data_IF_273112818657
#
_entry.id   IF_273112818657
#
_cell.length_a   1.000
_cell.length_b   1.000
_cell.length_c   1.000
_cell.angle_alpha   90.00
_cell.angle_beta   90.00
_cell.angle_gamma   90.00
#
_symmetry.space_group_name_H-M   'P 1'
#
loop_
_entity.id
_entity.type
_entity.pdbx_description
1 polymer ?
#
# COMPACT_ATOMS: atom_id res chain seq x y z
N UNK A 1 -8.35 -13.96 -9.92
CA UNK A 1 -7.96 -12.82 -9.37
C UNK A 1 -6.54 -12.71 -9.58
N UNK A 2 -5.88 -11.81 -10.06
CA UNK A 2 -4.16 -11.66 -10.66
C UNK A 2 -3.67 -11.19 -9.02
N UNK A 3 -4.06 -10.77 -8.28
CA UNK A 3 -3.39 -10.72 -7.22
C UNK A 3 -3.87 -11.99 -5.79
N UNK A 4 -4.03 -13.49 -6.53
CA UNK A 4 -4.49 -14.65 -5.03
C UNK A 4 -2.45 -14.91 -4.74
N UNK A 5 -2.07 -14.09 -4.33
CA UNK A 5 -0.48 -14.03 -3.54
C UNK A 5 0.28 -12.74 -4.14
N UNK A 6 -0.24 -12.57 -5.19
CA UNK A 6 1.18 -11.55 -5.70
C UNK A 6 0.63 -9.81 -5.25
N UNK A 7 0.43 -9.48 -4.08
CA UNK A 7 -0.14 -8.08 -3.44
C UNK A 7 0.40 -6.76 -4.21
N UNK A 8 1.91 -6.90 -4.42
CA UNK A 8 2.55 -5.96 -4.84
C UNK A 8 2.89 -4.08 -4.46
N UNK A 9 1.50 -4.04 -3.74
CA UNK A 9 1.44 -2.92 -2.82
C UNK A 9 1.23 -2.69 -1.63
N UNK A 10 1.68 -2.42 -0.41
CA UNK A 10 0.97 -2.21 0.93
C UNK A 10 -0.36 -2.01 1.05
N UNK A 11 -1.10 -1.22 0.25
CA UNK A 11 -2.51 -0.77 0.41
C UNK A 11 -2.97 -2.24 0.42
N UNK A 12 -2.90 -2.78 -0.65
CA UNK A 12 -3.76 -4.07 -1.02
C UNK A 12 -3.03 -5.53 0.08
N UNK A 13 -2.06 -4.93 0.45
CA UNK A 13 -2.23 -6.74 1.76
C UNK A 13 -2.31 -6.03 2.89
N UNK A 14 -3.02 -4.58 3.19
CA UNK A 14 -3.42 -4.36 4.25
C UNK A 14 -5.28 -4.60 3.98
N UNK A 15 -5.70 -4.54 3.01
CA UNK A 15 -6.78 -4.53 2.26
C UNK A 15 -7.11 -6.08 2.93
N UNK A 16 -6.19 -6.86 2.66
CA UNK A 16 -6.49 -8.41 2.60
C UNK A 16 -6.17 -9.06 3.87
N UNK A 17 -5.43 -7.90 4.94
CA UNK A 17 -5.46 -8.38 6.24
C UNK A 17 -6.70 -8.12 7.42
N UNK A 18 -7.44 -6.72 6.26
CA UNK A 18 -8.72 -6.33 7.20
C UNK A 18 -9.93 -6.95 6.93
N UNK A 19 -9.88 -7.15 5.38
CA UNK A 19 -10.98 -8.21 4.65
C UNK A 19 -10.76 -9.51 4.93
N UNK A 20 -9.96 -10.30 6.44
CA UNK A 20 -9.23 -11.89 6.64
C UNK A 20 -10.89 -12.48 7.18
N UNK A 21 -10.69 -13.55 6.80
CA UNK A 21 -12.22 -14.33 8.26
C UNK A 21 -11.58 -13.96 9.80
N UNK A 22 -10.12 -14.50 9.71
CA UNK A 22 -10.00 -14.10 11.06
C UNK A 22 -8.87 -13.34 11.61
N UNK A 23 -9.04 -12.15 11.76
CA UNK A 23 -8.08 -11.19 11.80
C UNK A 23 -7.03 -11.57 13.32
N UNK A 24 -7.52 -12.35 14.11
CA UNK A 24 -6.60 -13.16 15.56
C UNK A 24 -5.65 -14.09 14.83
N UNK A 25 -6.22 -14.68 13.86
CA UNK A 25 -4.64 -15.56 13.46
C UNK A 25 -3.54 -15.38 13.09
N UNK A 26 -2.71 -15.65 13.91
CA UNK A 26 -0.96 -15.29 13.67
C UNK A 26 -0.32 -15.80 12.97
N UNK A 27 -0.73 -16.73 12.11
CA UNK A 27 -0.22 -17.56 10.77
C UNK A 27 -0.26 -16.74 9.37
N UNK A 28 -1.49 -15.86 9.18
CA UNK A 28 -2.41 -15.06 8.37
C UNK A 28 -1.43 -13.31 8.75
N UNK A 29 -1.32 -13.16 9.86
CA UNK A 29 -0.65 -11.63 10.30
C UNK A 29 0.63 -11.98 9.78
N UNK A 30 1.83 -13.13 10.31
CA UNK A 30 2.71 -13.37 9.98
C UNK A 30 3.06 -13.63 8.24
N UNK A 31 2.15 -14.47 7.83
CA UNK A 31 1.95 -14.41 5.90
C UNK A 31 2.18 -13.05 5.37
N UNK A 32 0.98 -12.39 5.67
CA UNK A 32 0.82 -11.13 5.20
C UNK A 32 1.97 -9.53 5.44
N UNK A 33 2.90 -9.98 6.96
CA UNK A 33 3.50 -9.38 7.47
C UNK A 33 4.75 -9.64 6.53
N UNK A 34 5.33 -10.99 6.33
CA UNK A 34 6.22 -11.17 5.33
C UNK A 34 6.08 -10.87 3.75
N UNK A 35 4.83 -10.64 3.57
CA UNK A 35 4.39 -9.68 1.89
C UNK A 35 4.79 -8.44 2.04
N UNK A 36 4.53 -7.44 3.16
CA UNK A 36 4.60 -6.11 3.47
C UNK A 36 6.23 -6.10 3.35
N UNK A 37 7.28 -7.20 4.43
CA UNK A 37 8.80 -7.05 4.12
C UNK A 37 9.43 -7.09 3.21
N UNK A 38 8.95 -8.04 2.07
CA UNK A 38 9.13 -8.75 0.77
C UNK A 38 9.07 -7.49 -0.23
N UNK A 39 7.95 -6.78 0.31
CA UNK A 39 7.66 -5.40 -0.86
C UNK A 39 8.64 -4.44 -0.72
N UNK A 40 8.86 -3.91 0.26
CA UNK A 40 10.31 -3.04 0.72
C UNK A 40 11.20 -3.28 0.37
N UNK A 41 11.95 -5.08 0.28
CA UNK A 41 12.60 -5.45 0.18
C UNK A 41 12.82 -5.09 -1.70
N UNK A 42 11.57 -6.04 -2.11
CA UNK A 42 12.00 -5.93 -3.78
C UNK A 42 12.09 -4.97 -4.41
N UNK A 43 11.36 -3.31 -3.53
CA UNK A 43 11.72 -2.27 -3.78
C UNK A 43 13.04 -1.67 -3.89
N UNK A 44 13.68 -1.47 -2.61
CA UNK A 44 14.96 -1.77 -2.58
C UNK A 44 15.55 -1.95 -4.13
N UNK A 45 15.65 -3.18 -4.13
CA UNK A 45 16.24 -4.19 -5.07
C UNK A 45 15.67 -3.36 -6.53
N UNK A 46 14.95 -3.17 -6.69
CA UNK A 46 14.27 -2.14 -8.08
C UNK A 46 15.09 -0.88 -7.91
N UNK A 47 15.06 0.06 -6.82
CA UNK A 47 15.99 1.35 -6.86
C UNK A 47 17.57 1.22 -7.44
N UNK A 48 18.46 -0.37 -6.62
CA UNK A 48 19.27 -0.02 -7.20
C UNK A 48 19.44 -0.49 -8.06
N UNK A 49 18.72 -1.64 -9.18
CA UNK A 49 18.70 -1.97 -10.19
C UNK A 49 18.60 -0.33 -10.91
N UNK A 50 18.28 0.48 -11.10
CA UNK A 50 17.39 1.87 -11.77
C UNK A 50 18.85 2.66 -11.63
N UNK A 51 19.49 2.85 -10.32
CA UNK A 51 20.51 3.23 -10.17
C UNK A 51 22.00 2.64 -10.97
N UNK A 52 22.03 1.69 -10.59
CA UNK A 52 23.35 0.75 -11.02
C UNK A 52 23.50 0.31 -12.51
N UNK A 53 21.97 -0.16 -12.51
CA UNK A 53 22.48 -1.05 -14.09
C UNK A 53 21.58 -0.21 -15.16
N UNK A 54 20.60 1.05 -14.57
CA UNK A 54 20.10 1.86 -16.04
C UNK A 54 20.99 3.55 -15.62
N UNK A 55 21.30 3.33 -14.99
CA UNK A 55 22.20 4.40 -14.81
C UNK A 55 20.96 5.82 -14.69
N UNK A 56 20.39 5.56 -14.28
CA UNK A 56 19.35 6.35 -14.10
C UNK A 56 19.28 7.44 -12.70
N UNK A 57 20.04 8.74 -12.88
CA UNK A 57 19.81 9.54 -11.41
C UNK A 57 18.61 9.76 -10.80
N UNK A 58 17.94 8.93 -9.92
CA UNK A 58 16.69 8.66 -9.20
C UNK A 58 16.75 9.68 -8.40
N UNK A 59 15.42 10.18 -7.95
CA UNK A 59 15.30 10.81 -6.84
C UNK A 59 14.91 10.02 -5.57
N UNK A 60 16.34 10.07 -5.19
CA UNK A 60 16.31 9.50 -3.41
C UNK A 60 15.35 10.47 -2.53
N UNK A 61 15.39 9.72 -1.75
CA UNK A 61 14.04 10.57 -0.42
C UNK A 61 14.76 11.67 0.15
N UNK A 62 15.92 11.81 0.56
CA UNK A 62 16.74 13.54 0.72
C UNK A 62 16.21 14.29 -0.80
N UNK A 63 16.35 13.72 -1.56
CA UNK A 63 16.10 14.89 -3.20
C UNK A 63 14.69 15.12 -3.51
N UNK A 64 13.57 13.88 -2.93
CA UNK A 64 12.32 14.27 -3.17
C UNK A 64 11.61 15.30 -1.86
N UNK A 65 13.04 14.92 -0.72
CA UNK A 65 12.29 15.94 0.37
C UNK A 65 13.49 16.31 1.36
N UNK A 66 13.80 17.41 0.62
CA UNK A 66 15.15 17.88 0.69
C UNK A 66 15.04 18.80 2.42
N UNK A 67 14.10 19.00 2.55
CA UNK A 67 13.55 20.22 4.06
C UNK A 67 12.93 19.09 4.98
N UNK A 68 12.77 18.13 4.17
CA UNK A 68 12.19 16.64 5.52
C UNK A 68 11.00 16.47 4.55
N UNK A 69 10.54 15.40 5.15
CA UNK A 69 8.76 14.97 4.74
C UNK A 69 7.89 15.66 5.76
N UNK A 70 7.08 16.31 5.65
CA UNK A 70 6.03 16.53 6.32
C UNK A 70 5.71 15.94 7.87
N UNK A 71 5.54 16.04 8.83
CA UNK A 71 4.37 15.32 9.88
C UNK A 71 3.42 14.91 9.05
N UNK A 72 2.61 13.69 9.41
CA UNK A 72 1.83 13.11 8.76
C UNK A 72 0.34 14.00 9.64
N UNK A 73 -0.23 14.69 8.82
CA UNK A 73 -1.38 15.32 9.32
C UNK A 73 -2.70 14.49 8.70
N UNK A 74 -3.93 14.66 9.34
CA UNK A 74 -4.78 13.98 9.15
C UNK A 74 -5.87 14.91 8.49
N UNK A 75 -5.56 14.39 7.14
CA UNK A 75 -7.04 15.26 6.17
C UNK A 75 -7.67 14.42 5.77
N UNK A 76 -9.28 14.77 6.33
CA UNK A 76 -10.83 14.35 6.68
C UNK A 76 -10.63 14.04 5.00
N UNK A 77 -10.49 14.55 4.21
CA UNK A 77 -10.89 14.33 2.78
C UNK A 77 -9.74 13.32 2.10
N UNK A 78 -8.93 13.31 2.47
CA UNK A 78 -7.44 12.90 1.65
C UNK A 78 -8.05 10.87 2.44
N UNK A 79 -8.24 11.25 3.48
CA UNK A 79 -8.72 9.72 4.23
C UNK A 79 -10.16 9.39 3.72
N UNK A 80 -11.02 10.14 3.83
CA UNK A 80 -12.28 9.81 3.09
C UNK A 80 -11.95 9.04 1.55
N UNK A 81 -11.21 9.69 0.92
CA UNK A 81 -11.15 9.69 -0.60
C UNK A 81 -10.00 7.94 -0.40
N UNK A 82 -9.39 7.29 0.51
CA UNK A 82 -8.46 6.57 0.87
C UNK A 82 -9.52 5.52 1.16
N UNK A 83 -10.55 5.75 2.47
CA UNK A 83 -11.64 4.55 2.55
C UNK A 83 -12.52 4.21 1.15
N UNK A 84 -13.15 5.19 0.38
CA UNK A 84 -13.93 5.59 -0.98
C UNK A 84 -13.02 4.37 -1.67
N UNK A 85 -11.84 4.50 -1.51
CA UNK A 85 -11.31 3.68 -2.76
C UNK A 85 -11.17 2.78 -2.32
N UNK A 86 -10.88 1.83 -0.86
CA UNK A 86 -11.05 0.71 -0.09
C UNK A 86 -12.03 0.10 -0.69
N UNK A 87 -13.23 0.77 -0.34
CA UNK A 87 -14.47 0.12 -0.74
C UNK A 87 -14.76 -0.25 -2.17
N UNK A 88 -14.42 0.53 -3.11
CA UNK A 88 -14.28 -0.02 -4.43
C UNK A 88 -13.58 -1.29 -4.86
N UNK A 89 -12.22 -0.98 -4.62
CA UNK A 89 -11.20 -2.43 -4.16
C UNK A 89 -11.61 -3.51 -3.57
N UNK A 90 -12.37 -3.57 -2.38
CA UNK A 90 -13.16 -4.45 -1.68
C UNK A 90 -13.89 -5.16 -2.86
N UNK A 91 -14.87 -4.13 -3.22
CA UNK A 91 -15.85 -4.70 -3.88
C UNK A 91 -15.57 -5.43 -4.78
N UNK A 92 -14.52 -4.69 -6.20
CA UNK A 92 -14.07 -5.21 -7.30
C UNK A 92 -13.18 -6.79 -7.03
N UNK A 93 -12.82 -6.61 -5.78
CA UNK A 93 -11.97 -7.77 -4.99
C UNK A 93 -12.73 -9.21 -4.68
N UNK A 94 -14.02 -8.69 -4.74
CA UNK A 94 -14.83 -10.27 -4.44
C UNK A 94 -16.03 -10.22 -5.20
N UNK A 95 -16.29 -9.36 -6.19
CA UNK A 95 -17.38 -9.67 -7.04
C UNK A 95 -16.64 -9.63 -8.93
N UNK A 96 -15.88 -9.28 -9.14
CA UNK A 96 -15.00 -9.18 -10.28
C UNK A 96 -14.54 -10.26 -10.71
N UNK A 97 -15.01 -11.19 -11.65
CA UNK A 97 -14.35 -13.03 -12.15
C UNK A 97 -13.54 -11.95 -12.63
N UNK A 98 -12.34 -11.59 -13.38
CA UNK A 98 -11.73 -11.33 -13.92
C UNK A 98 -10.09 -11.19 -13.63
N UNK A 99 -9.07 -11.23 -13.89
CA UNK A 99 -7.73 -11.27 -13.59
C UNK A 99 -7.22 -10.17 -13.26
N UNK A 100 -7.94 -9.03 -14.40
CA UNK A 100 -7.08 -8.07 -14.62
C UNK A 100 -7.85 -6.65 -14.31
N UNK A 101 -9.05 -7.00 -13.49
CA UNK A 101 -10.28 -6.29 -12.95
C UNK A 101 -9.66 -5.27 -12.03
N UNK A 102 -8.60 -6.16 -10.79
CA UNK A 102 -8.29 -5.46 -9.61
C UNK A 102 -7.07 -4.75 -10.42
N UNK A 103 -5.79 -5.06 -11.02
CA UNK A 103 -4.66 -4.02 -11.37
C UNK A 103 -5.30 -2.88 -11.90
N UNK A 104 -6.30 -2.67 -13.38
CA UNK A 104 -6.73 -2.23 -13.90
C UNK A 104 -7.69 -0.86 -12.36
N UNK A 105 -8.27 -1.67 -11.67
CA UNK A 105 -8.71 -0.69 -10.93
C UNK A 105 -8.07 0.21 -9.96
N UNK A 106 -6.66 -0.50 -9.07
CA UNK A 106 -5.66 0.42 -8.76
C UNK A 106 -5.42 1.35 -9.60
N UNK A 107 -4.55 0.89 -11.01
CA UNK A 107 -4.34 2.02 -11.74
C UNK A 107 -4.57 3.17 -11.92
N UNK A 108 -6.23 3.13 -11.84
CA UNK A 108 -7.49 3.88 -11.99
C UNK A 108 -7.24 5.29 -10.89
N UNK A 109 -6.96 4.52 -9.99
CA UNK A 109 -7.09 5.00 -8.64
C UNK A 109 -5.39 5.75 -8.24
N UNK A 110 -4.67 5.43 -9.55
CA UNK A 110 -3.51 6.34 -8.97
C UNK A 110 -3.75 7.75 -8.63
N UNK A 111 -2.76 8.19 -7.62
CA UNK A 111 -3.10 9.69 -7.01
C UNK A 111 -4.32 9.62 -5.86
N UNK A 112 -5.00 8.28 -5.40
CA UNK A 112 -5.95 7.91 -4.32
C UNK A 112 -5.41 6.91 -3.67
N UNK A 113 -4.71 6.23 -4.15
CA UNK A 113 -3.81 5.15 -3.24
C UNK A 113 -1.99 5.70 -3.25
N UNK A 114 -1.71 5.19 -2.36
CA UNK A 114 -0.28 5.19 -2.31
C UNK A 114 0.57 4.47 -2.83
N UNK A 115 1.38 4.60 -4.15
CA UNK A 115 1.76 3.86 -4.82
C UNK A 115 3.18 3.25 -4.92
N UNK A 116 3.93 4.54 -4.36
CA UNK A 116 5.12 4.98 -3.67
C UNK A 116 5.23 4.09 -2.10
N UNK A 117 4.88 4.44 -1.42
CA UNK A 117 4.89 3.49 -0.01
C UNK A 117 5.88 2.38 -0.02
N UNK A 118 5.65 1.51 -0.79
CA UNK A 118 7.01 0.59 -0.66
C UNK A 118 8.45 1.53 -0.96
N UNK A 119 8.53 1.88 -2.04
CA UNK A 119 9.20 2.41 -2.77
C UNK A 119 10.55 3.72 -1.50
N UNK A 120 9.22 4.27 -1.08
CA UNK A 120 9.58 5.85 0.13
C UNK A 120 10.04 4.72 1.28
N UNK A 121 9.43 3.66 1.66
CA UNK A 121 10.20 2.68 2.63
C UNK A 121 11.56 2.23 2.68
N UNK A 122 11.53 1.51 1.09
CA UNK A 122 13.00 1.14 0.62
C UNK A 122 14.00 2.34 0.86
N UNK A 123 13.64 3.59 0.07
CA UNK A 123 14.76 4.53 0.38
C UNK A 123 15.06 5.26 1.31
N UNK A 124 14.24 5.24 2.37
CA UNK A 124 14.16 5.87 3.86
C UNK A 124 15.25 4.77 4.36
N UNK A 125 15.33 3.53 4.46
CA UNK A 125 16.24 2.13 4.63
C UNK A 125 17.43 2.29 4.35
N UNK A 126 17.56 2.87 2.79
CA UNK A 126 18.89 2.74 2.16
C UNK A 126 19.90 3.99 2.16
N UNK A 127 19.06 4.90 2.77
CA UNK A 127 19.74 6.49 3.32
C UNK A 127 19.42 6.98 4.69
N UNK A 128 19.37 8.26 5.41
CA UNK A 128 19.16 8.22 6.45
C UNK A 128 17.72 7.89 6.81
N UNK A 129 17.44 7.44 7.80
CA UNK A 129 16.75 6.81 8.78
C UNK A 129 15.94 8.44 9.91
N UNK A 130 16.09 9.71 9.48
CA UNK A 130 15.88 10.72 10.57
C UNK A 130 14.42 10.61 9.88
N UNK A 131 14.04 10.97 9.13
CA UNK A 131 11.90 10.93 8.96
C UNK A 131 11.17 9.49 9.54
N UNK A 132 11.82 8.05 9.72
CA UNK A 132 11.25 7.17 9.85
C UNK A 132 10.08 7.39 10.22
N UNK A 133 9.77 8.15 11.07
CA UNK A 133 7.84 8.07 11.58
C UNK A 133 7.20 9.22 10.39
N UNK A 134 7.81 10.25 9.61
CA UNK A 134 7.00 10.27 8.84
C UNK A 134 6.59 9.94 7.33
N UNK A 135 7.46 8.78 6.99
CA UNK A 135 6.80 8.02 5.87
C UNK A 135 6.20 6.13 6.42
N UNK A 136 6.58 6.09 7.77
CA UNK A 136 5.66 4.40 8.86
C UNK A 136 4.43 5.44 8.63
N UNK A 137 4.00 5.85 9.58
CA UNK A 137 2.69 6.66 9.60
C UNK A 137 2.11 6.33 8.24
N UNK A 138 1.91 6.96 7.13
CA UNK A 138 0.97 6.91 5.99
C UNK A 138 1.12 5.22 5.63
N UNK A 139 2.89 4.65 5.58
CA UNK A 139 2.83 3.29 4.96
C UNK A 139 1.92 2.86 5.65
N UNK A 140 1.23 2.68 7.36
CA UNK A 140 -0.08 2.15 8.16
C UNK A 140 -1.13 2.74 8.06
N UNK A 141 -1.09 3.97 7.64
CA UNK A 141 -2.56 4.45 7.92
C UNK A 141 -3.06 4.44 6.81
N UNK A 142 -2.79 4.91 5.93
CA UNK A 142 -3.13 4.75 4.34
C UNK A 142 -3.62 3.04 3.98
N UNK A 143 -2.90 2.37 4.53
CA UNK A 143 -2.93 0.76 4.04
C UNK A 143 -4.43 0.47 4.93
N UNK A 144 -4.57 0.93 5.95
CA UNK A 144 -5.79 0.87 7.56
C UNK A 144 -7.10 0.99 6.64
N UNK A 145 -6.79 2.90 5.98
CA UNK A 145 -7.84 3.45 5.79
C UNK A 145 -8.22 2.50 4.53
N UNK A 146 -7.69 1.88 3.36
CA UNK A 146 -8.23 0.84 2.32
C UNK A 146 -8.37 -0.05 2.73
N UNK A 147 -7.84 -0.67 3.82
CA UNK A 147 -8.78 -2.22 4.56
C UNK A 147 -10.01 -1.44 5.15
N UNK A 148 -10.45 -0.45 5.86
CA UNK A 148 -11.25 -0.01 6.45
C UNK A 148 -12.32 -0.15 5.21
N UNK A 149 -12.15 0.75 4.50
CA UNK A 149 -12.74 0.65 2.83
C UNK A 149 -13.38 -0.30 2.33
N UNK A 150 -12.52 -1.10 2.26
CA UNK A 150 -13.07 -2.71 1.86
C UNK A 150 -13.76 -3.99 2.45
N UNK A 151 -13.14 -3.75 4.33
CA UNK A 151 -14.28 -4.35 4.96
C UNK A 151 -15.62 -3.73 5.07
N UNK A 152 -15.93 -2.52 4.95
CA UNK A 152 -16.87 -1.64 5.17
C UNK A 152 -18.10 -2.03 3.46
N UNK A 153 -16.89 -2.43 2.33
CA UNK A 153 -18.43 -2.78 1.39
C UNK A 153 -18.64 -3.89 1.61
N UNK A 154 -17.93 -5.01 1.82
CA UNK A 154 -18.01 -6.36 2.21
C UNK A 154 -19.35 -6.24 3.28
N UNK A 155 -19.18 -5.78 4.29
CA UNK A 155 -20.46 -5.62 4.99
C UNK A 155 -21.44 -5.24 4.36
N UNK A 156 -21.72 -4.31 3.96
CA UNK A 156 -22.49 -3.57 3.22
C UNK A 156 -23.27 -4.62 2.07
N UNK A 157 -22.30 -4.98 1.60
CA UNK A 157 -22.77 -6.29 0.74
C UNK A 157 -23.74 -7.63 1.06
N UNK A 158 -23.12 -8.25 2.19
CA UNK A 158 -23.59 -8.86 2.77
C UNK A 158 -25.28 -8.15 3.79
N UNK A 159 -25.19 -6.98 4.12
CA UNK A 159 -26.88 -7.18 4.68
C UNK A 159 -27.47 -6.26 3.71
N UNK A 160 -27.40 -6.53 2.28
CA UNK A 160 -28.50 -5.88 1.16
C UNK A 160 -29.61 -6.89 1.12
#
# INVERSE_FOLDING_TARGET
MAFNGAHILPPITWMNIMTSDDMSDTDMWMNNGLKLVAQVVGAALAIVLMAEVLEWDMVTYAQAYPDGQGDWEFDAMAVAGMVVAGAILGHISSKVDNDWAMPVAVMAMAGMVNFESAADMASMLMNDTDDLVAVMLPWILDGAFVGVGAFMAGWIDDNL
#
